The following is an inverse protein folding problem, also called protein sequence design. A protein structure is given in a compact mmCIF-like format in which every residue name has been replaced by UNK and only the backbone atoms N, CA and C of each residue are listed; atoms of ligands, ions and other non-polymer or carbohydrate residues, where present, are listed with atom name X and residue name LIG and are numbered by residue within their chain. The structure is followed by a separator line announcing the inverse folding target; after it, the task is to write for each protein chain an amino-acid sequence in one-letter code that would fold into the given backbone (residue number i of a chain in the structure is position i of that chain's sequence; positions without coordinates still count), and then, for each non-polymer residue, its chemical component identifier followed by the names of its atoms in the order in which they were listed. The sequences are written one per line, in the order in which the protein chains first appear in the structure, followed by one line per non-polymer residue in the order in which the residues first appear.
data_IF_300651864215
#
_entry.id   IF_300651864215
#
_cell.length_a   1.000
_cell.length_b   1.000
_cell.length_c   1.000
_cell.angle_alpha   90.00
_cell.angle_beta   90.00
_cell.angle_gamma   90.00
#
_symmetry.space_group_name_H-M   'P 1'
#
loop_
_entity.id
_entity.type
_entity.pdbx_description
1 polymer ?
#
# COMPACT_ATOMS: atom_id res chain seq x y z
N UNK A 1 23.24 8.77 46.05
CA UNK A 1 22.16 8.72 44.86
C UNK A 1 22.19 9.39 43.92
N UNK A 2 21.96 10.60 44.27
CA UNK A 2 21.30 11.99 43.41
C UNK A 2 23.10 11.74 42.19
N UNK A 3 24.48 11.34 42.40
CA UNK A 3 25.40 10.98 41.03
C UNK A 3 25.04 10.23 40.26
N UNK A 4 24.16 9.18 40.33
CA UNK A 4 24.22 8.12 39.97
C UNK A 4 22.52 8.55 39.44
N UNK A 5 21.78 9.19 39.53
CA UNK A 5 20.42 9.14 38.80
C UNK A 5 21.23 10.65 37.84
N UNK A 6 21.87 11.53 38.40
CA UNK A 6 22.46 12.46 37.35
C UNK A 6 22.75 11.44 36.07
N UNK A 7 24.02 11.35 35.96
CA UNK A 7 24.68 10.14 35.34
C UNK A 7 23.57 9.44 34.32
N UNK A 8 22.56 9.06 34.55
CA UNK A 8 21.74 8.20 34.15
C UNK A 8 20.71 8.88 33.29
N UNK A 9 20.65 10.25 33.56
CA UNK A 9 19.64 11.23 33.01
C UNK A 9 20.56 12.15 31.90
N UNK A 10 21.72 11.87 32.12
CA UNK A 10 22.98 12.38 30.90
C UNK A 10 22.76 11.26 29.98
N UNK A 11 22.60 10.16 29.89
CA UNK A 11 22.59 8.90 29.04
C UNK A 11 21.16 8.92 28.30
N UNK A 12 20.64 9.10 28.64
CA UNK A 12 18.77 9.91 28.39
C UNK A 12 18.84 10.70 26.85
N UNK A 13 20.18 11.63 26.82
CA UNK A 13 20.02 12.62 26.07
C UNK A 13 21.13 12.80 25.17
N UNK A 14 21.40 11.57 24.70
CA UNK A 14 22.82 11.40 23.96
C UNK A 14 21.83 10.05 22.65
N UNK A 15 20.39 10.10 22.70
CA UNK A 15 20.20 9.95 21.06
C UNK A 15 19.91 10.17 20.31
N UNK A 16 20.72 9.77 19.43
CA UNK A 16 21.46 10.69 18.12
C UNK A 16 19.51 10.49 17.62
N UNK A 17 19.23 11.65 16.96
CA UNK A 17 18.24 11.91 15.59
C UNK A 17 18.44 10.72 14.70
N UNK A 18 18.20 9.79 14.35
CA UNK A 18 17.82 9.02 13.49
C UNK A 18 17.10 9.52 12.66
N UNK A 19 17.33 10.03 11.50
CA UNK A 19 16.53 10.38 10.27
C UNK A 19 16.81 9.23 9.35
N UNK A 20 15.17 8.82 9.00
CA UNK A 20 14.79 7.69 8.43
C UNK A 20 15.07 8.88 6.97
N UNK A 21 15.83 8.97 5.96
CA UNK A 21 16.03 9.46 4.76
C UNK A 21 15.24 8.20 4.00
N UNK A 22 14.46 8.73 2.85
CA UNK A 22 14.51 7.84 1.71
C UNK A 22 13.30 8.29 0.94
N UNK A 23 12.75 7.70 -0.17
CA UNK A 23 11.60 8.13 -1.04
C UNK A 23 10.46 7.15 -0.16
N UNK A 24 9.16 8.20 0.14
CA UNK A 24 8.12 7.80 0.29
C UNK A 24 7.18 8.55 -0.49
N UNK A 25 5.65 7.83 -0.32
CA UNK A 25 4.42 8.12 -1.07
C UNK A 25 3.55 9.09 -0.43
N UNK A 26 2.61 9.83 -0.40
CA UNK A 26 2.03 10.61 0.33
C UNK A 26 0.95 9.63 0.72
N UNK A 27 0.62 8.57 0.07
CA UNK A 27 -0.94 7.79 -0.08
C UNK A 27 -0.28 6.38 0.08
N UNK A 28 -1.12 5.13 0.36
CA UNK A 28 -1.11 4.03 -0.29
C UNK A 28 -1.67 3.38 -0.93
N UNK A 29 -2.78 4.06 -1.36
CA UNK A 29 -3.70 3.23 -2.62
C UNK A 29 -4.40 4.75 -3.21
N UNK A 30 -4.83 4.61 -4.37
CA UNK A 30 -5.28 6.08 -5.44
C UNK A 30 -6.92 4.77 -5.78
N UNK A 31 -7.88 6.02 -5.49
CA UNK A 31 -9.18 5.78 -6.43
C UNK A 31 -9.04 6.80 -7.76
N UNK A 32 -9.75 6.25 -8.59
CA UNK A 32 -9.87 7.31 -9.58
C UNK A 32 -11.51 6.40 -10.09
N UNK A 33 -12.67 7.85 -9.58
CA UNK A 33 -13.97 7.66 -10.70
C UNK A 33 -14.03 7.66 -11.84
N UNK A 34 -15.02 7.16 -12.64
CA UNK A 34 -15.30 7.37 -13.64
C UNK A 34 -15.72 8.45 -14.24
N UNK A 35 -15.09 9.23 -15.70
CA UNK A 35 -15.79 9.84 -15.77
C UNK A 35 -14.53 11.30 -14.86
N UNK A 36 -13.82 10.60 -13.57
CA UNK A 36 -12.91 11.76 -13.18
C UNK A 36 -11.65 11.34 -13.98
N UNK A 37 -11.25 12.75 -14.09
CA UNK A 37 -9.83 13.28 -15.57
C UNK A 37 -8.53 12.52 -14.92
N UNK A 38 -8.53 12.71 -13.77
CA UNK A 38 -6.70 12.55 -12.94
C UNK A 38 -7.34 12.29 -11.74
N UNK A 39 -6.63 11.83 -10.84
CA UNK A 39 -5.63 11.13 -9.59
C UNK A 39 -4.38 12.18 -9.61
N UNK A 40 -3.79 12.37 -7.91
CA UNK A 40 -2.41 12.91 -8.29
C UNK A 40 -1.99 12.26 -6.76
N UNK A 41 -0.79 11.99 -7.18
CA UNK A 41 -0.38 11.35 -6.15
C UNK A 41 1.46 11.76 -5.74
N UNK A 42 1.79 12.31 -4.59
CA UNK A 42 2.97 13.17 -3.55
C UNK A 42 3.95 11.81 -3.89
N UNK A 43 4.80 12.20 -3.91
CA UNK A 43 6.78 11.55 -4.19
C UNK A 43 7.30 12.64 -3.72
N UNK A 44 8.05 11.82 -2.01
CA UNK A 44 8.83 12.47 -1.07
C UNK A 44 9.93 11.91 -0.91
N UNK A 45 11.11 13.16 -1.08
CA UNK A 45 12.33 12.46 -0.82
C UNK A 45 13.37 13.49 0.10
N UNK A 46 12.67 12.63 0.93
CA UNK A 46 13.45 12.91 2.93
C UNK A 46 14.76 12.46 2.85
N UNK A 47 15.44 12.34 2.08
CA UNK A 47 16.67 11.85 1.91
C UNK A 47 18.23 12.92 1.06
N UNK A 48 19.44 13.12 1.38
CA UNK A 48 19.95 14.33 1.31
C UNK A 48 20.37 13.78 -0.32
N UNK A 49 20.14 12.52 -0.93
CA UNK A 49 20.49 12.32 -2.59
C UNK A 49 19.66 12.78 -3.21
N UNK A 50 20.16 12.41 -4.34
CA UNK A 50 19.27 12.75 -5.24
C UNK A 50 18.53 11.31 -6.18
N UNK A 51 17.36 11.64 -6.83
CA UNK A 51 16.78 9.93 -7.17
C UNK A 51 16.17 9.99 -8.67
N UNK A 52 16.93 9.21 -9.74
CA UNK A 52 16.03 9.30 -11.06
C UNK A 52 15.06 8.41 -10.70
N UNK A 53 13.35 8.95 -10.76
CA UNK A 53 12.25 7.95 -10.21
C UNK A 53 12.08 8.06 -12.07
N UNK A 54 11.42 6.47 -11.80
CA UNK A 54 10.24 6.04 -12.94
C UNK A 54 9.11 5.32 -12.82
N UNK A 55 7.98 6.54 -12.98
CA UNK A 55 6.51 5.77 -12.30
C UNK A 55 5.85 5.46 -13.39
N UNK A 56 4.95 4.33 -13.25
CA UNK A 56 4.06 3.45 -14.06
C UNK A 56 2.98 3.40 -13.35
N UNK A 57 2.14 2.48 -14.36
CA UNK A 57 0.96 2.05 -14.09
C UNK A 57 1.02 0.85 -15.11
N UNK A 58 0.34 -0.14 -14.34
CA UNK A 58 -0.02 -1.67 -14.66
C UNK A 58 -0.93 -1.96 -14.38
N UNK A 59 -1.21 -3.71 -15.06
CA UNK A 59 -2.47 -4.37 -14.49
C UNK A 59 -2.17 -5.37 -13.80
N UNK A 60 -0.51 -5.63 -13.62
CA UNK A 60 -0.38 -6.51 -12.50
C UNK A 60 1.19 -5.41 -11.77
N UNK A 61 1.36 -6.81 -11.57
CA UNK A 61 3.15 -6.44 -10.66
C UNK A 61 4.26 -6.95 -11.86
N UNK A 62 3.73 -7.92 -12.65
CA UNK A 62 4.61 -8.83 -13.33
C UNK A 62 4.95 -8.26 -14.61
N UNK A 63 3.74 -7.92 -15.01
CA UNK A 63 2.92 -7.85 -17.00
C UNK A 63 3.17 -5.99 -16.92
N UNK A 64 3.87 -5.70 -18.19
CA UNK A 64 3.90 -4.40 -19.02
C UNK A 64 2.69 -5.22 -19.83
N UNK A 65 1.22 -5.25 -19.31
CA UNK A 65 0.20 -5.14 -20.00
C UNK A 65 -0.40 -3.35 -20.46
N UNK A 66 -0.68 -3.01 -21.84
CA UNK A 66 -1.12 -1.75 -21.63
C UNK A 66 -2.34 -1.61 -20.56
N UNK A 67 -2.64 -0.20 -20.06
CA UNK A 67 -3.68 0.20 -19.31
C UNK A 67 -4.07 1.43 -19.97
N UNK A 68 -5.57 1.31 -19.29
CA UNK A 68 -6.11 3.07 -20.14
C UNK A 68 -5.70 4.05 -18.81
N UNK A 69 -4.27 4.34 -18.54
CA UNK A 69 -4.01 5.26 -17.89
C UNK A 69 -2.94 5.52 -17.95
N UNK A 70 -2.30 6.91 -17.84
CA UNK A 70 -1.23 7.32 -17.95
C UNK A 70 -0.67 8.36 -16.69
N UNK A 71 0.77 8.40 -16.36
CA UNK A 71 0.87 9.07 -15.19
C UNK A 71 2.35 9.59 -15.92
N UNK A 72 2.21 11.06 -15.51
CA UNK A 72 3.06 12.14 -15.71
C UNK A 72 3.77 12.82 -14.61
N UNK A 73 5.19 13.42 -14.80
CA UNK A 73 5.96 13.02 -15.91
C UNK A 73 6.33 11.61 -15.34
N UNK A 74 6.62 10.49 -16.21
CA UNK A 74 6.64 8.90 -16.10
C UNK A 74 8.28 8.80 -15.54
N UNK A 75 9.11 9.67 -15.91
CA UNK A 75 10.43 9.56 -15.46
C UNK A 75 11.51 11.10 -15.46
N UNK A 76 12.12 11.56 -14.36
CA UNK A 76 12.29 12.45 -13.68
C UNK A 76 13.30 12.69 -12.78
N UNK A 77 14.36 13.64 -12.41
CA UNK A 77 15.01 13.39 -11.15
C UNK A 77 14.82 14.43 -10.56
N UNK A 78 14.48 13.67 -8.68
CA UNK A 78 13.93 14.03 -7.57
C UNK A 78 14.90 14.77 -6.88
N UNK A 79 15.43 15.95 -6.30
CA UNK A 79 16.37 16.25 -5.80
C UNK A 79 16.50 16.17 -4.01
N UNK A 80 17.58 16.37 -3.39
CA UNK A 80 17.66 16.12 -2.33
C UNK A 80 16.53 17.14 -1.43
N UNK A 81 16.07 16.16 -0.38
CA UNK A 81 14.81 16.99 0.67
C UNK A 81 13.98 17.27 0.00
N UNK A 82 13.44 17.15 -1.58
CA UNK A 82 12.17 17.94 -2.28
C UNK A 82 10.52 16.87 -2.48
N UNK A 83 9.99 16.96 -2.81
CA UNK A 83 8.45 16.53 -3.04
C UNK A 83 8.20 17.31 -4.59
N UNK A 84 7.58 16.12 -5.30
CA UNK A 84 7.13 16.11 -6.36
C UNK A 84 5.29 15.82 -6.53
N UNK A 85 5.25 15.88 -7.27
CA UNK A 85 3.37 15.64 -7.75
C UNK A 85 3.51 14.94 -9.29
N UNK A 86 3.15 13.81 -9.42
CA UNK A 86 2.51 12.91 -11.02
C UNK A 86 1.68 12.93 -10.67
N UNK A 87 0.90 12.73 -11.97
CA UNK A 87 -0.36 13.38 -11.93
C UNK A 87 -1.17 11.95 -13.06
N UNK A 88 -2.06 11.14 -12.76
CA UNK A 88 -2.93 9.36 -12.90
C UNK A 88 -3.71 10.19 -14.01
N UNK A 89 -4.02 10.21 -14.91
CA UNK A 89 -4.59 10.37 -16.05
C UNK A 89 -5.44 9.33 -16.44
N UNK A 90 -6.83 8.89 -16.63
CA UNK A 90 -7.61 8.13 -17.30
C UNK A 90 -8.34 8.44 -18.61
N UNK A 91 -7.91 7.44 -19.32
CA UNK A 91 -7.65 7.68 -21.21
C UNK A 91 -8.84 7.02 -21.37
N UNK A 92 -9.87 6.43 -20.46
CA UNK A 92 -11.08 5.98 -21.02
C UNK A 92 -11.90 5.56 -19.80
N UNK A 93 -13.06 4.84 -19.77
CA UNK A 93 -14.40 4.31 -19.04
C UNK A 93 -13.65 3.68 -18.31
N UNK A 94 -14.26 3.17 -17.57
CA UNK A 94 -14.16 1.83 -16.30
C UNK A 94 -14.28 0.96 -17.74
N UNK A 95 -13.19 -0.84 -17.22
CA UNK A 95 -13.76 -1.99 -17.73
C UNK A 95 -15.12 -2.37 -17.45
N UNK A 96 -14.97 -2.18 -16.14
CA UNK A 96 -16.47 -2.46 -15.58
C UNK A 96 -17.62 -1.95 -15.34
N UNK A 97 -18.42 -1.66 -15.65
CA UNK A 97 -19.39 -0.80 -15.18
C UNK A 97 -20.08 -1.03 -13.65
N UNK A 98 -20.22 -2.09 -13.12
CA UNK A 98 -20.93 -2.99 -12.14
C UNK A 98 -19.84 -3.32 -10.65
N UNK A 99 -18.84 -2.93 -11.19
CA UNK A 99 -17.63 -3.08 -9.82
C UNK A 99 -16.69 -2.67 -9.94
N UNK A 100 -15.44 -2.27 -9.13
CA UNK A 100 -14.11 -1.60 -9.22
C UNK A 100 -13.15 -2.71 -10.27
N UNK A 101 -12.01 -1.54 -11.14
CA UNK A 101 -11.28 -3.04 -11.70
C UNK A 101 -10.09 -2.44 -10.64
N UNK A 102 -8.86 -2.88 -10.75
CA UNK A 102 -7.71 -3.32 -9.97
C UNK A 102 -6.72 -2.71 -10.96
N UNK A 103 -5.61 -1.91 -10.38
CA UNK A 103 -4.06 -1.70 -10.65
C UNK A 103 -3.46 -1.27 -9.98
N UNK A 104 -1.80 -0.96 -10.54
CA UNK A 104 -1.07 -0.88 -9.66
C UNK A 104 0.03 0.30 -9.79
N UNK A 105 0.33 1.05 -9.18
CA UNK A 105 0.92 1.75 -9.49
C UNK A 105 2.49 2.30 -8.99
N UNK A 106 3.38 1.81 -10.07
CA UNK A 106 4.57 1.59 -9.32
C UNK A 106 5.85 2.87 -9.55
N UNK A 107 6.17 2.85 -8.33
CA UNK A 107 7.19 4.31 -8.12
C UNK A 107 8.68 3.41 -7.87
N UNK A 108 9.61 3.49 -9.56
CA UNK A 108 10.97 3.12 -8.99
C UNK A 108 11.95 3.93 -8.92
N UNK A 109 12.43 4.05 -7.47
CA UNK A 109 13.81 5.33 -6.88
C UNK A 109 15.24 4.37 -7.24
N UNK A 110 15.71 5.13 -7.95
CA UNK A 110 17.16 4.81 -8.33
C UNK A 110 18.04 6.22 -7.59
N UNK A 111 18.75 5.93 -6.78
CA UNK A 111 19.94 6.59 -6.43
C UNK A 111 20.95 7.25 -7.19
N UNK A 112 21.07 8.48 -7.30
CA UNK A 112 21.54 8.82 -8.23
C UNK A 112 23.56 8.33 -7.13
N UNK A 113 24.04 7.94 -8.28
CA UNK A 113 26.11 7.79 -7.52
C UNK A 113 26.42 8.97 -7.33
N UNK A 114 27.16 9.21 -6.10
CA UNK A 114 27.75 10.18 -6.06
C UNK A 114 29.36 9.89 -6.77
N UNK A 115 29.49 10.72 -7.33
CA UNK A 115 30.55 10.86 -8.23
C UNK A 115 32.01 11.54 -7.66
N UNK A 116 32.43 10.79 -6.30
CA UNK A 116 33.75 10.75 -6.04
C UNK A 116 34.27 8.97 -6.33
N UNK A 117 34.94 9.44 -7.25
CA UNK A 117 36.15 8.85 -7.46
C UNK A 117 37.15 8.73 -6.89
N UNK A 118 37.19 8.53 -6.08
CA UNK A 118 38.51 8.03 -4.99
C UNK A 118 39.45 7.52 -5.73
N UNK A 119 39.83 8.20 -6.96
CA UNK A 119 41.05 7.45 -7.50
C UNK A 119 42.29 7.15 -6.39
N UNK A 120 42.15 5.85 -5.30
CA UNK A 120 43.05 5.82 -4.84
C UNK A 120 43.47 4.31 -5.33
N UNK A 121 44.65 4.83 -6.14
CA UNK A 121 45.80 3.86 -6.81
C UNK A 121 44.76 3.00 -8.04
N UNK A 122 45.25 1.69 -8.86
CA UNK A 122 44.87 0.85 -9.47
C UNK A 122 44.02 0.18 -9.44
N UNK A 123 43.17 0.61 -8.03
CA UNK A 123 42.42 -0.77 -7.92
C UNK A 123 40.76 -0.26 -8.21
N UNK A 124 40.11 -0.93 -9.68
CA UNK A 124 38.34 -0.35 -9.39
C UNK A 124 37.19 -1.04 -8.12
N UNK A 125 36.98 -0.41 -7.55
CA UNK A 125 36.23 -0.31 -6.48
C UNK A 125 34.88 -0.48 -7.34
N UNK A 126 34.19 -1.91 -7.01
CA UNK A 126 32.78 -1.74 -8.21
C UNK A 126 31.87 -1.16 -6.81
N UNK A 127 31.21 -0.32 -7.35
CA UNK A 127 30.08 0.26 -7.13
C UNK A 127 28.80 -0.28 -7.38
N UNK A 128 28.02 -0.82 -5.80
CA UNK A 128 26.71 -1.09 -6.26
C UNK A 128 25.31 -0.21 -5.69
N UNK A 129 24.60 0.09 -6.89
CA UNK A 129 23.43 0.64 -6.73
C UNK A 129 22.26 0.02 -6.72
N UNK A 130 21.44 0.19 -5.23
CA UNK A 130 20.35 -0.34 -5.14
C UNK A 130 19.05 0.12 -5.66
N UNK A 131 18.23 0.73 -6.29
CA UNK A 131 16.80 0.98 -6.73
C UNK A 131 16.22 0.41 -5.64
N UNK A 132 15.00 1.27 -5.22
CA UNK A 132 14.00 0.82 -4.40
C UNK A 132 12.38 0.85 -5.36
N UNK A 133 11.40 -0.29 -5.70
CA UNK A 133 10.25 0.30 -5.95
C UNK A 133 9.45 -0.09 -5.32
N UNK A 134 8.30 1.07 -5.26
CA UNK A 134 7.31 1.26 -4.46
C UNK A 134 5.86 1.08 -5.32
N UNK A 135 5.36 -0.22 -4.96
CA UNK A 135 4.06 -0.21 -5.66
C UNK A 135 2.76 0.02 -4.57
N UNK A 136 2.00 0.31 -5.00
CA UNK A 136 0.87 0.97 -4.47
C UNK A 136 -0.84 0.38 -5.49
N UNK A 137 -1.64 0.39 -4.58
CA UNK A 137 -3.26 -0.16 -5.46
C UNK A 137 -3.27 1.20 -6.15
N UNK A 138 -4.45 1.20 -7.53
CA UNK A 138 -4.97 1.81 -7.84
C UNK A 138 -5.86 1.38 -7.97
N UNK A 139 -7.53 1.58 -7.75
CA UNK A 139 -9.31 1.49 -8.15
C UNK A 139 -9.62 2.30 -8.83
N UNK A 140 -9.88 1.92 -10.17
CA UNK A 140 -10.96 2.69 -10.75
C UNK A 140 -12.09 2.09 -10.81
N UNK A 141 -12.99 3.19 -10.18
CA UNK A 141 -14.21 2.83 -9.58
C UNK A 141 -15.53 3.71 -10.37
N UNK A 142 -16.40 2.87 -10.80
CA UNK A 142 -17.79 3.07 -11.87
C UNK A 142 -18.38 4.01 -11.02
N UNK A 143 -19.14 4.90 -11.89
CA UNK A 143 -20.40 5.72 -11.10
C UNK A 143 -21.70 4.75 -10.86
N UNK A 144 -22.32 5.12 -9.70
CA UNK A 144 -23.63 4.73 -9.34
C UNK A 144 -23.77 3.10 -9.41
N UNK A 145 -22.37 2.86 -8.24
CA UNK A 145 -22.42 1.46 -7.31
C UNK A 145 -23.46 1.61 -6.71
N UNK A 146 -24.26 0.13 -5.92
CA UNK A 146 -25.70 0.24 -5.03
C UNK A 146 -25.09 0.83 -3.78
N UNK A 147 -23.99 0.92 -3.10
CA UNK A 147 -23.52 0.56 -2.14
C UNK A 147 -22.15 1.83 -1.85
N UNK A 148 -22.26 2.26 -0.88
CA UNK A 148 -20.50 3.46 -0.66
C UNK A 148 -19.72 2.21 -0.31
N UNK A 149 -18.57 2.70 -0.79
CA UNK A 149 -17.22 1.89 -0.05
C UNK A 149 -17.29 1.95 0.81
N UNK A 150 -17.43 2.62 1.99
CA UNK A 150 -17.63 2.57 3.73
C UNK A 150 -18.77 1.88 4.49
N UNK A 151 -19.56 1.40 3.22
CA UNK A 151 -20.68 0.47 3.99
C UNK A 151 -20.30 -1.31 3.51
N UNK A 152 -18.94 -0.85 2.50
CA UNK A 152 -19.04 -2.60 1.69
C UNK A 152 -18.08 -3.54 2.74
N UNK A 153 -17.30 -2.89 3.69
CA UNK A 153 -16.88 -3.58 5.07
C UNK A 153 -17.57 -4.44 5.63
N UNK A 154 -18.61 -3.84 6.16
CA UNK A 154 -19.33 -4.83 7.04
C UNK A 154 -20.66 -5.50 6.58
N UNK A 155 -20.53 -5.44 5.05
CA UNK A 155 -20.70 -6.54 3.79
C UNK A 155 -20.72 -8.09 3.80
N UNK A 156 -19.18 -7.93 4.44
CA UNK A 156 -18.72 -9.25 3.63
C UNK A 156 -19.84 -10.19 4.67
N UNK A 157 -19.47 -11.61 4.44
CA UNK A 157 -20.09 -12.79 5.04
C UNK A 157 -19.03 -13.70 5.65
N UNK A 158 -19.28 -14.22 6.52
CA UNK A 158 -17.95 -14.83 7.35
C UNK A 158 -18.76 -16.14 7.57
N UNK A 159 -18.22 -16.98 7.12
CA UNK A 159 -18.31 -18.57 7.74
C UNK A 159 -17.42 -19.75 7.92
N UNK A 160 -17.58 -20.67 8.79
CA UNK A 160 -16.78 -21.43 9.41
C UNK A 160 -17.03 -22.81 8.62
N UNK A 161 -15.96 -23.26 8.06
CA UNK A 161 -15.72 -24.73 7.30
C UNK A 161 -14.88 -25.60 7.74
N UNK A 162 -15.50 -26.24 9.02
CA UNK A 162 -14.25 -27.21 9.72
C UNK A 162 -13.03 -25.71 10.22
N UNK A 163 -11.67 -26.11 10.00
CA UNK A 163 -10.69 -25.57 10.47
C UNK A 163 -10.54 -23.91 10.07
N UNK A 164 -11.23 -24.20 9.26
CA UNK A 164 -11.14 -22.33 8.20
C UNK A 164 -11.89 -21.94 8.37
N UNK A 165 -12.05 -20.09 8.07
CA UNK A 165 -12.64 -19.18 7.95
C UNK A 165 -12.85 -18.95 6.77
N UNK A 166 -14.39 -18.93 5.86
CA UNK A 166 -14.71 -18.47 4.74
C UNK A 166 -15.32 -17.16 4.85
N UNK A 167 -13.91 -16.25 4.14
CA UNK A 167 -14.55 -14.81 4.14
C UNK A 167 -15.32 -14.43 2.55
N UNK A 168 -16.77 -14.17 2.57
CA UNK A 168 -17.51 -13.51 1.16
C UNK A 168 -17.38 -12.57 0.91
N UNK A 169 -16.47 -11.61 -0.07
CA UNK A 169 -17.03 -10.04 -0.06
C UNK A 169 -18.37 -10.22 -1.33
N UNK A 170 -19.64 -9.84 -1.19
CA UNK A 170 -20.94 -9.90 -1.58
C UNK A 170 -20.58 -8.24 -2.93
N UNK A 171 -19.42 -7.33 -2.29
CA UNK A 171 -19.51 -6.39 -2.63
C UNK A 171 -19.16 -5.77 -4.39
N UNK A 172 -19.35 -4.79 -4.89
CA UNK A 172 -18.55 -4.32 -5.94
C UNK A 172 -17.29 -4.09 -5.68
N UNK A 173 -16.81 -3.86 -4.73
CA UNK A 173 -15.33 -3.36 -4.07
C UNK A 173 -14.04 -3.56 -3.86
N UNK A 174 -13.07 -3.59 -3.78
CA UNK A 174 -11.55 -4.60 -3.71
C UNK A 174 -11.74 -4.25 -2.01
N UNK A 175 -12.19 -5.34 -0.89
CA UNK A 175 -11.52 -5.04 0.08
C UNK A 175 -10.35 -5.43 0.86
N UNK A 176 -9.61 -5.17 1.31
CA UNK A 176 -8.07 -5.28 2.19
C UNK A 176 -8.51 -5.29 3.36
N UNK A 177 -8.50 -6.41 4.05
CA UNK A 177 -8.54 -7.18 5.37
C UNK A 177 -7.11 -6.28 5.92
N UNK A 178 -7.26 -5.56 7.20
CA UNK A 178 -6.48 -4.80 7.75
C UNK A 178 -5.99 -5.59 9.15
N UNK A 179 -6.92 -5.85 9.61
CA UNK A 179 -7.59 -7.31 10.98
C UNK A 179 -8.55 -8.05 10.40
N UNK A 180 -7.88 -9.26 11.35
CA UNK A 180 -9.43 -10.14 11.59
C UNK A 180 -9.22 -11.31 12.84
N UNK A 181 -10.39 -11.14 13.55
CA UNK A 181 -10.12 -11.94 14.80
C UNK A 181 -10.92 -12.86 14.92
N UNK A 182 -10.64 -14.10 15.27
CA UNK A 182 -11.74 -14.87 16.02
C UNK A 182 -11.68 -15.31 17.42
N UNK A 183 -12.77 -14.92 18.02
CA UNK A 183 -13.31 -14.84 19.51
C UNK A 183 -11.87 -14.11 20.25
N UNK A 184 -11.21 -13.34 19.87
CA UNK A 184 -10.28 -12.35 20.32
C UNK A 184 -8.75 -12.62 20.02
N UNK A 185 -8.69 -14.03 19.29
CA UNK A 185 -7.48 -14.71 18.69
C UNK A 185 -7.51 -13.55 17.10
N UNK A 186 -6.65 -13.46 17.11
CA UNK A 186 -6.11 -13.02 15.13
C UNK A 186 -5.91 -14.08 14.43
N UNK A 187 -6.08 -13.86 13.23
CA UNK A 187 -6.12 -14.99 11.85
C UNK A 187 -5.19 -14.26 11.74
N UNK A 188 -3.81 -15.20 11.28
CA UNK A 188 -3.05 -15.41 10.15
C UNK A 188 -3.56 -15.15 9.08
N UNK A 189 -3.00 -14.02 8.32
CA UNK A 189 -3.05 -13.94 6.96
C UNK A 189 -2.25 -13.70 5.90
N UNK A 190 -0.96 -14.19 6.35
CA UNK A 190 0.18 -13.71 5.79
C UNK A 190 0.33 -15.21 4.10
N UNK A 191 -0.11 -16.16 4.86
CA UNK A 191 0.15 -17.31 3.52
C UNK A 191 -1.05 -16.85 2.55
N UNK A 192 -1.91 -16.21 2.41
CA UNK A 192 -3.36 -16.13 1.76
C UNK A 192 -3.38 -14.61 0.94
N UNK A 193 -4.05 -13.42 0.00
CA UNK A 193 -3.99 -12.59 0.38
C UNK A 193 -5.11 -12.30 1.66
N UNK A 194 -4.74 -11.09 1.94
CA UNK A 194 -5.38 -10.29 2.52
C UNK A 194 -6.76 -9.46 1.77
N UNK A 195 -6.61 -9.28 0.05
CA UNK A 195 -7.76 -8.34 -0.53
C UNK A 195 -8.28 -9.49 -0.86
N UNK A 196 -9.80 -9.34 -1.12
CA UNK A 196 -10.88 -10.15 -1.20
C UNK A 196 -11.78 -9.03 -2.46
N UNK A 197 -11.37 -9.67 -4.13
CA UNK A 197 -11.83 -8.93 -5.43
C UNK A 197 -13.36 -9.04 -5.30
N UNK A 198 -14.10 -8.20 -5.25
CA UNK A 198 -15.62 -8.30 -5.90
C UNK A 198 -15.91 -9.22 -6.39
N UNK A 199 -17.38 -9.92 -5.78
CA UNK A 199 -18.05 -11.10 -6.06
C UNK A 199 -17.09 -12.10 -5.76
N UNK A 200 -16.04 -12.66 -5.02
CA UNK A 200 -15.03 -13.47 -4.56
C UNK A 200 -14.86 -13.78 -2.91
N UNK A 201 -14.31 -14.75 -2.75
CA UNK A 201 -14.36 -15.87 -1.37
C UNK A 201 -12.75 -15.87 -1.55
N UNK A 202 -12.32 -15.94 -0.14
CA UNK A 202 -10.83 -16.53 0.24
C UNK A 202 -10.99 -17.23 1.65
N UNK A 203 -9.97 -18.26 2.03
CA UNK A 203 -10.27 -18.95 3.12
C UNK A 203 -9.05 -18.85 4.16
N UNK A 204 -8.92 -18.76 5.42
CA UNK A 204 -7.89 -18.80 6.66
C UNK A 204 -7.91 -20.01 7.07
N UNK A 205 -7.34 -20.13 7.83
CA UNK A 205 -6.95 -21.40 8.65
C UNK A 205 -6.89 -20.71 10.11
N UNK A 206 -7.98 -21.75 10.87
CA UNK A 206 -8.01 -21.13 12.46
C UNK A 206 -7.77 -22.62 13.33
N UNK A 207 -7.47 -22.46 14.42
CA UNK A 207 -7.33 -23.19 15.16
C UNK A 207 -8.65 -23.77 16.11
N UNK A 208 -9.17 -23.71 16.12
CA UNK A 208 -10.43 -23.58 16.78
C UNK A 208 -11.83 -23.06 16.24
N UNK A 209 -12.43 -24.05 16.94
CA UNK A 209 -14.11 -23.39 16.78
C UNK A 209 -14.85 -21.93 17.04
N UNK A 210 -14.77 -21.13 15.86
CA UNK A 210 -15.16 -19.56 16.61
C UNK A 210 -16.65 -19.65 16.57
N UNK A 211 -17.30 -18.53 17.47
CA UNK A 211 -18.37 -17.93 17.73
C UNK A 211 -18.76 -16.61 17.13
N UNK A 212 -17.42 -15.82 17.18
CA UNK A 212 -17.55 -14.18 16.77
C UNK A 212 -16.33 -13.84 15.94
N UNK A 213 -16.19 -13.37 14.81
CA UNK A 213 -15.45 -13.23 13.83
C UNK A 213 -15.82 -11.43 14.09
N UNK A 214 -14.62 -10.66 14.30
CA UNK A 214 -14.11 -9.16 14.15
C UNK A 214 -13.40 -8.70 12.98
N UNK A 215 -13.62 -8.13 12.23
CA UNK A 215 -12.90 -7.55 11.17
C UNK A 215 -12.87 -5.67 10.87
N UNK A 216 -11.45 -5.51 10.30
CA UNK A 216 -11.25 -4.01 10.05
C UNK A 216 -11.03 -3.90 8.32
N UNK A 217 -11.15 -3.21 7.49
CA UNK A 217 -10.81 -3.04 6.04
C UNK A 217 -10.05 -1.65 6.17
N UNK A 218 -8.81 -2.23 5.30
CA UNK A 218 -8.03 -0.68 4.74
C UNK A 218 -9.15 0.07 4.08
N UNK A 219 -9.41 1.61 4.42
CA UNK A 219 -10.15 2.38 3.68
C UNK A 219 -9.60 3.35 2.27
N UNK A 220 -10.53 3.83 1.50
CA UNK A 220 -10.01 4.47 0.40
C UNK A 220 -8.80 5.69 0.91
N UNK A 221 -8.37 5.61 2.04
CA UNK A 221 -8.10 7.18 2.19
C UNK A 221 -6.22 6.22 3.20
N UNK A 222 -6.33 5.04 3.13
CA UNK A 222 -5.39 4.02 3.84
C UNK A 222 -5.13 3.58 5.34
N UNK A 223 -6.33 4.15 5.80
CA UNK A 223 -7.03 3.69 7.42
C UNK A 223 -8.17 2.59 7.82
N UNK A 224 -8.02 2.53 8.89
CA UNK A 224 -9.02 1.93 9.04
C UNK A 224 -10.28 1.88 8.68
N UNK A 225 -11.01 0.86 8.43
CA UNK A 225 -12.95 0.85 8.17
C UNK A 225 -13.21 0.94 9.58
N UNK A 226 -14.40 1.18 10.19
CA UNK A 226 -15.51 0.79 10.91
C UNK A 226 -15.02 -0.73 11.61
N UNK A 227 -15.18 -1.46 12.72
CA UNK A 227 -15.40 -2.41 13.02
C UNK A 227 -16.10 -2.74 13.13
N UNK A 228 -15.91 -4.06 11.88
CA UNK A 228 -17.40 -5.08 11.82
C UNK A 228 -17.19 -6.62 12.64
N UNK A 229 -18.09 -6.89 12.76
CA UNK A 229 -18.44 -8.20 13.61
C UNK A 229 -19.44 -9.02 12.95
N UNK A 230 -19.38 -10.21 13.00
CA UNK A 230 -20.31 -11.28 12.96
C UNK A 230 -20.66 -12.36 13.90
N UNK A 231 -21.58 -13.11 14.53
CA UNK A 231 -21.40 -14.32 14.76
C UNK A 231 -21.58 -15.80 14.05
N UNK A 232 -21.20 -16.35 14.20
CA UNK A 232 -20.98 -17.83 13.80
C UNK A 232 -22.16 -18.50 14.80
N UNK A 233 -22.77 -19.47 13.48
CA UNK A 233 -24.36 -20.02 13.84
C UNK A 233 -22.86 -21.71 14.63
#
# INVERSE_FOLDING_TARGET
MLRKLMMLAVLFFLVPLVNAGGISLGQTRVVIFEGGKSATLHIINADDTRYLIKSGVSRDIETDVPVPFIITPPLFIMESNSQQLVRIMSLGDSESKSQESLYYISVLAIPAQQKDKQIVGENIIPEMSIGTDIVIKLFHRPRGLKMTSTEAPCKMRVEQLNNEIVVTNPTPYYLTLADMEADGMSINMDDRSAMLAPMSNQRYSIRQKAQIVKWQTINDYGGLSDLCEQRLD
#
